data_IF_655115190621
#
_entry.id   IF_655115190621
#
_cell.length_a   1.000
_cell.length_b   1.000
_cell.length_c   1.000
_cell.angle_alpha   90.00
_cell.angle_beta   90.00
_cell.angle_gamma   90.00
#
_symmetry.space_group_name_H-M   'P 1'
#
loop_
_entity.id
_entity.type
_entity.pdbx_description
1 polymer ?
#
# COMPACT_ATOMS: atom_id res chain seq x y z
N UNK A 1 -34.34 6.89 7.19
CA UNK A 1 -32.94 7.32 6.80
C UNK A 1 -32.32 5.85 6.34
N UNK A 2 -32.44 5.00 5.98
CA UNK A 2 -32.18 3.44 5.80
C UNK A 2 -31.73 3.19 4.72
N UNK A 3 -30.58 3.01 4.65
CA UNK A 3 -29.96 2.12 3.95
C UNK A 3 -28.13 2.93 3.22
N UNK A 4 -27.25 2.66 4.26
CA UNK A 4 -25.91 2.66 4.67
C UNK A 4 -25.48 1.39 4.82
N UNK A 5 -24.74 0.74 3.54
CA UNK A 5 -23.54 0.22 3.97
C UNK A 5 -24.48 -1.17 2.53
N UNK A 6 -24.45 -1.53 1.51
CA UNK A 6 -24.27 -2.48 1.09
C UNK A 6 -22.97 -2.52 -0.79
N UNK A 7 -21.51 -2.77 0.38
CA UNK A 7 -20.53 -2.91 -1.26
C UNK A 7 -21.15 -3.64 -1.93
N UNK A 8 -21.73 -3.59 -3.53
CA UNK A 8 -21.54 -4.54 -4.41
C UNK A 8 -19.96 -5.24 -4.61
N UNK A 9 -19.60 -6.15 -4.25
CA UNK A 9 -18.02 -6.24 -5.18
C UNK A 9 -18.39 -7.48 -6.33
N UNK A 10 -17.94 -6.37 -7.46
CA UNK A 10 -18.21 -6.80 -8.57
C UNK A 10 -16.63 -7.45 -8.98
N UNK A 11 -16.40 -9.00 -8.99
CA UNK A 11 -15.43 -9.40 -9.08
C UNK A 11 -14.65 -9.77 -10.81
N UNK A 12 -14.55 -8.60 -11.24
CA UNK A 12 -13.81 -8.43 -12.15
C UNK A 12 -12.11 -8.91 -12.51
N UNK A 13 -11.78 -9.67 -13.27
CA UNK A 13 -10.71 -10.31 -13.71
C UNK A 13 -9.75 -9.85 -13.29
N UNK A 14 -8.64 -9.40 -12.30
CA UNK A 14 -7.92 -8.77 -12.05
C UNK A 14 -6.35 -8.39 -13.04
N UNK A 15 -6.82 -7.72 -13.86
CA UNK A 15 -5.91 -7.57 -15.21
C UNK A 15 -5.01 -6.75 -14.60
N UNK A 16 -3.59 -7.00 -14.31
CA UNK A 16 -2.31 -6.47 -13.96
C UNK A 16 -1.91 -5.54 -15.17
N UNK A 17 -1.77 -4.17 -14.73
CA UNK A 17 -1.39 -3.25 -15.69
C UNK A 17 0.26 -2.70 -15.52
N UNK A 18 0.55 -2.01 -16.27
CA UNK A 18 2.57 -1.48 -16.25
C UNK A 18 2.01 -0.02 -16.19
N UNK A 19 2.90 0.25 -15.28
CA UNK A 19 3.28 1.41 -14.82
C UNK A 19 3.81 2.41 -16.45
N UNK A 20 2.78 3.38 -16.53
CA UNK A 20 3.10 4.63 -17.31
C UNK A 20 4.93 5.14 -17.51
N UNK A 21 5.71 4.71 -16.26
CA UNK A 21 6.83 5.65 -15.97
C UNK A 21 7.83 4.70 -15.99
N UNK A 22 7.95 3.14 -14.99
CA UNK A 22 8.48 2.60 -15.06
C UNK A 22 8.54 1.24 -15.44
N UNK A 23 7.63 0.98 -16.10
CA UNK A 23 6.96 -0.19 -16.78
C UNK A 23 6.72 -1.81 -16.09
N UNK A 24 7.00 -1.17 -14.23
CA UNK A 24 6.87 -2.87 -13.85
C UNK A 24 5.18 -2.91 -13.47
N UNK A 25 4.81 -4.35 -13.89
CA UNK A 25 3.56 -4.77 -13.12
C UNK A 25 3.08 -4.52 -12.03
N UNK A 26 1.72 -3.79 -12.32
CA UNK A 26 1.48 -2.96 -10.97
C UNK A 26 0.33 -3.81 -11.07
N UNK A 27 -0.62 -3.90 -9.46
CA UNK A 27 -1.71 -4.44 -9.12
C UNK A 27 -2.75 -3.10 -8.81
N UNK A 28 -4.06 -4.05 -8.76
CA UNK A 28 -5.09 -3.14 -8.36
C UNK A 28 -4.70 -2.30 -7.09
N UNK A 29 -5.20 -1.45 -6.11
CA UNK A 29 -6.33 -1.21 -5.31
C UNK A 29 -7.27 -0.23 -5.48
N UNK A 30 -7.38 -0.70 -3.73
CA UNK A 30 -9.23 0.04 -4.21
C UNK A 30 -9.38 1.52 -3.96
N UNK A 31 -10.14 1.86 -4.32
CA UNK A 31 -10.98 3.86 -4.28
C UNK A 31 -9.94 4.35 -3.12
N UNK A 32 -11.22 3.63 -2.01
CA UNK A 32 -11.10 4.18 -0.45
C UNK A 32 -9.36 4.43 -0.01
N UNK A 33 -8.38 2.73 -0.30
CA UNK A 33 -7.08 3.38 -0.46
C UNK A 33 -6.60 4.79 -0.90
N UNK A 34 -6.63 4.82 -2.15
CA UNK A 34 -6.54 5.90 -2.80
C UNK A 34 -6.55 7.36 -2.50
N UNK A 35 -8.22 7.56 -2.31
CA UNK A 35 -8.66 8.41 -1.38
C UNK A 35 -8.23 8.61 -0.72
N UNK A 36 -8.12 7.68 0.66
CA UNK A 36 -7.20 8.04 2.14
C UNK A 36 -5.97 8.41 1.90
N UNK A 37 -5.53 8.31 0.89
CA UNK A 37 -3.72 8.57 0.66
C UNK A 37 -3.33 9.91 -0.08
N UNK A 38 -4.45 10.21 -1.12
CA UNK A 38 -4.42 11.43 -2.45
C UNK A 38 -4.59 12.58 -1.37
N UNK A 39 -3.40 13.82 -1.28
CA UNK A 39 -3.68 14.86 -1.01
C UNK A 39 -5.02 15.92 -1.10
N UNK A 40 -5.03 16.95 -0.35
CA UNK A 40 -6.20 17.67 -1.30
C UNK A 40 -6.01 18.95 -1.95
N UNK A 41 -6.12 19.29 -3.01
CA UNK A 41 -7.46 18.85 -3.56
C UNK A 41 -7.91 17.32 -4.17
N UNK A 42 -7.01 17.21 -4.41
CA UNK A 42 -6.90 15.98 -5.78
C UNK A 42 -7.73 14.86 -5.00
N UNK A 43 -8.19 14.57 -3.75
CA UNK A 43 -8.73 13.65 -3.39
C UNK A 43 -10.59 14.07 -3.66
N UNK A 44 -10.98 15.45 -3.71
CA UNK A 44 -12.16 15.55 -3.99
C UNK A 44 -13.10 15.29 -5.11
N UNK A 45 -12.02 14.62 -6.46
CA UNK A 45 -12.69 14.48 -7.94
C UNK A 45 -12.09 12.57 -7.70
N UNK A 46 -11.82 12.05 -6.71
CA UNK A 46 -10.91 11.05 -6.82
C UNK A 46 -11.88 9.73 -8.40
N UNK A 47 -11.40 9.87 -9.22
CA UNK A 47 -12.74 8.47 -10.05
C UNK A 47 -13.03 7.60 -9.61
N UNK A 48 -13.71 6.85 -10.19
CA UNK A 48 -14.13 5.75 -9.90
C UNK A 48 -14.24 4.26 -10.52
N UNK A 49 -13.12 4.74 -11.84
CA UNK A 49 -12.53 4.05 -12.15
C UNK A 49 -11.02 2.90 -11.55
N UNK A 50 -11.04 1.82 -11.75
CA UNK A 50 -9.83 0.92 -11.25
C UNK A 50 -8.10 1.98 -10.88
N UNK A 51 -8.12 1.38 -10.07
CA UNK A 51 -6.82 2.19 -9.58
C UNK A 51 -5.38 1.10 -9.48
N UNK A 52 -4.00 1.21 -10.24
CA UNK A 52 -3.17 0.89 -9.99
C UNK A 52 -1.82 1.03 -9.15
N UNK A 53 -1.38 0.25 -8.13
CA UNK A 53 -0.08 1.13 -7.57
C UNK A 53 0.98 0.63 -7.96
N UNK A 54 2.21 1.32 -8.14
CA UNK A 54 3.05 0.95 -8.65
C UNK A 54 4.37 0.68 -6.93
N UNK A 55 4.57 -0.22 -7.28
CA UNK A 55 5.37 -0.59 -6.12
C UNK A 55 6.79 -0.46 -6.50
N UNK A 56 7.46 0.12 -7.20
CA UNK A 56 9.02 0.49 -7.29
C UNK A 56 9.36 1.93 -6.69
N UNK A 57 10.60 1.55 -5.78
CA UNK A 57 10.90 2.54 -4.96
C UNK A 57 11.34 3.52 -5.56
N UNK A 58 11.69 3.90 -6.45
CA UNK A 58 12.69 4.34 -7.79
C UNK A 58 11.69 5.34 -8.85
N UNK A 59 10.93 4.75 -8.49
CA UNK A 59 9.27 5.33 -9.09
C UNK A 59 8.87 6.61 -8.84
N UNK A 60 8.66 7.61 -9.53
CA UNK A 60 7.56 8.88 -8.83
C UNK A 60 6.06 8.73 -8.65
N UNK A 61 5.73 7.81 -9.66
CA UNK A 61 4.85 7.06 -9.91
C UNK A 61 4.04 6.36 -8.85
N UNK A 62 2.90 7.21 -7.83
CA UNK A 62 1.90 6.06 -6.80
C UNK A 62 0.91 5.36 -7.68
N UNK A 63 0.41 6.36 -7.73
CA UNK A 63 -0.99 5.53 -8.10
C UNK A 63 -1.16 6.04 -9.86
N UNK A 64 -1.93 5.17 -10.71
CA UNK A 64 -2.67 5.59 -11.70
C UNK A 64 -4.00 4.44 -12.14
N UNK A 65 -4.71 5.41 -13.65
CA UNK A 65 -5.37 4.45 -14.40
C UNK A 65 -4.92 3.80 -15.58
N UNK A 66 -6.03 3.41 -15.99
CA UNK A 66 -6.12 2.73 -17.58
C UNK A 66 -6.26 4.06 -18.31
N UNK A 67 -6.98 5.62 -18.02
CA UNK A 67 -6.99 6.02 -19.02
C UNK A 67 -5.79 7.18 -19.07
N UNK A 68 -4.71 6.48 -18.51
CA UNK A 68 -3.44 7.32 -18.47
C UNK A 68 -2.98 8.52 -17.05
N UNK A 69 -4.14 8.75 -16.02
CA UNK A 69 -3.87 9.57 -15.24
C UNK A 69 -3.14 9.04 -13.80
N UNK A 70 -2.17 10.01 -13.67
CA UNK A 70 -1.22 9.45 -12.84
C UNK A 70 -1.36 10.38 -11.47
N UNK A 71 -0.69 9.74 -10.74
CA UNK A 71 -0.03 10.57 -9.19
C UNK A 71 0.79 10.36 -8.73
N UNK A 72 1.76 11.59 -8.41
CA UNK A 72 3.22 10.97 -7.96
C UNK A 72 3.41 11.40 -6.46
N UNK A 73 4.55 10.82 -6.01
CA UNK A 73 4.91 11.16 -4.82
C UNK A 73 4.83 12.23 -3.86
N UNK A 74 4.51 13.34 -4.06
CA UNK A 74 4.44 14.74 -4.39
C UNK A 74 2.65 14.92 -3.54
N UNK A 75 2.07 13.71 -4.54
CA UNK A 75 0.62 14.13 -4.50
C UNK A 75 0.06 13.30 -3.66
N UNK A 76 0.72 12.77 -2.44
CA UNK A 76 0.21 11.30 -1.37
C UNK A 76 0.82 12.31 -0.33
N UNK A 77 0.08 11.65 1.14
CA UNK A 77 0.12 12.42 2.29
C UNK A 77 1.23 11.42 2.82
N UNK A 78 1.57 10.06 2.66
CA UNK A 78 2.32 9.57 3.11
C UNK A 78 3.57 9.67 2.23
N UNK A 79 4.33 10.52 2.18
CA UNK A 79 5.26 10.98 0.92
C UNK A 79 6.90 10.62 1.62
N UNK A 80 6.78 10.68 3.06
CA UNK A 80 8.18 10.75 3.83
C UNK A 80 8.21 8.93 3.99
N UNK A 81 7.34 8.55 4.11
CA UNK A 81 7.04 7.31 4.43
C UNK A 81 7.25 5.86 3.70
N UNK A 82 6.76 6.29 2.31
CA UNK A 82 7.20 5.95 1.12
C UNK A 82 8.75 5.75 0.61
N UNK A 83 9.23 7.24 1.02
CA UNK A 83 10.38 8.03 0.58
C UNK A 83 11.55 7.14 1.73
N UNK A 84 11.08 7.14 2.75
CA UNK A 84 11.60 6.14 3.64
C UNK A 84 11.51 4.38 3.52
N UNK A 85 10.96 4.08 2.65
CA UNK A 85 10.66 2.78 2.84
C UNK A 85 10.21 1.97 3.77
N UNK A 86 8.51 2.36 4.23
CA UNK A 86 8.34 1.58 5.38
C UNK A 86 8.01 0.16 4.99
N UNK A 87 7.76 -0.44 5.77
CA UNK A 87 7.40 -2.10 5.72
C UNK A 87 5.84 -1.99 6.55
N UNK A 88 5.75 -1.77 7.82
CA UNK A 88 4.25 -1.66 8.12
C UNK A 88 3.82 -0.34 8.91
N UNK A 89 2.56 -0.10 7.75
CA UNK A 89 1.80 1.29 7.95
C UNK A 89 1.10 1.80 9.03
N UNK A 90 0.34 0.35 9.17
CA UNK A 90 0.19 0.61 10.60
C UNK A 90 0.52 0.47 12.10
N UNK A 91 1.35 0.16 11.97
CA UNK A 91 2.02 0.25 13.45
C UNK A 91 3.78 0.85 13.47
N UNK A 92 3.88 1.56 12.54
CA UNK A 92 5.54 2.25 12.17
C UNK A 92 6.13 1.35 12.05
N UNK A 93 6.88 0.39 11.11
CA UNK A 93 7.87 -0.19 11.34
C UNK A 93 8.85 0.24 9.93
N UNK A 94 9.70 0.94 9.74
CA UNK A 94 10.42 0.79 8.72
C UNK A 94 10.99 -0.29 8.44
N UNK A 95 11.89 -0.70 7.00
CA UNK A 95 12.35 -1.57 6.16
C UNK A 95 13.54 -1.21 6.95
N UNK A 96 14.18 -0.25 7.76
CA UNK A 96 15.96 -0.57 8.07
C UNK A 96 15.32 -0.80 9.55
N UNK A 97 14.25 -0.62 10.48
CA UNK A 97 14.23 -0.96 11.94
C UNK A 97 14.18 -2.48 11.85
N UNK A 98 13.55 -3.26 10.52
CA UNK A 98 13.45 -4.49 10.77
C UNK A 98 14.72 -5.30 9.95
N UNK A 99 15.59 -4.62 8.86
CA UNK A 99 16.44 -4.96 8.77
C UNK A 99 17.40 -4.90 9.70
N UNK A 100 17.76 -3.84 10.42
CA UNK A 100 18.48 -4.42 11.45
C UNK A 100 18.37 -5.00 12.45
N UNK A 101 16.88 -5.67 12.82
CA UNK A 101 16.30 -6.78 13.65
C UNK A 101 17.22 -8.30 13.17
N UNK A 102 16.78 -7.96 11.97
CA UNK A 102 17.07 -9.11 11.72
C UNK A 102 19.24 -9.40 11.59
N UNK A 103 19.61 -8.45 11.44
CA UNK A 103 20.85 -8.32 11.24
C UNK A 103 21.38 -8.59 13.11
N UNK A 104 20.48 -8.18 14.08
CA UNK A 104 20.84 -8.10 15.68
C UNK A 104 19.88 -9.51 16.07
N UNK A 105 19.15 -10.55 15.16
CA UNK A 105 18.67 -11.57 15.77
C UNK A 105 17.36 -11.32 16.45
N UNK A 106 16.90 -10.34 16.44
CA UNK A 106 15.40 -9.87 17.35
C UNK A 106 14.40 -9.42 16.48
N UNK A 107 14.18 -10.33 15.15
CA UNK A 107 13.38 -9.81 14.15
C UNK A 107 12.02 -10.65 14.43
N UNK A 108 12.18 -11.57 15.38
CA UNK A 108 11.26 -12.59 15.43
C UNK A 108 9.97 -11.69 16.08
N UNK A 109 10.69 -10.83 17.23
CA UNK A 109 9.87 -10.24 18.54
C UNK A 109 8.91 -9.17 17.49
N UNK A 110 9.70 -8.20 16.60
CA UNK A 110 8.83 -7.43 16.11
C UNK A 110 7.70 -8.26 14.95
N UNK A 111 7.74 -9.14 14.16
CA UNK A 111 6.71 -9.96 13.36
C UNK A 111 6.01 -10.61 13.90
N UNK A 112 6.28 -11.17 15.08
CA UNK A 112 5.05 -11.94 16.37
C UNK A 112 4.53 -10.73 16.65
N UNK A 113 4.67 -9.57 17.07
CA UNK A 113 3.81 -8.42 17.40
C UNK A 113 3.19 -7.98 15.95
N UNK A 114 3.31 -8.04 14.95
CA UNK A 114 2.42 -7.89 13.86
C UNK A 114 1.73 -8.61 13.32
N UNK A 115 1.82 -10.11 13.66
CA UNK A 115 0.69 -11.32 13.62
C UNK A 115 -0.17 -11.34 14.48
N UNK A 116 0.01 -11.08 15.67
CA UNK A 116 -0.95 -10.72 17.01
C UNK A 116 -1.84 -9.79 16.82
N UNK A 117 -0.92 -8.58 16.56
CA UNK A 117 -2.49 -7.45 15.97
C UNK A 117 -2.86 -7.80 14.80
N UNK A 118 -2.46 -8.03 13.79
CA UNK A 118 -3.34 -8.86 12.42
C UNK A 118 -4.57 -9.60 12.92
N UNK A 119 -3.96 -10.51 13.44
CA UNK A 119 -5.15 -11.47 14.00
C UNK A 119 -5.75 -11.14 14.97
N UNK A 120 -5.57 -9.66 15.54
CA UNK A 120 -6.90 -9.45 16.72
C UNK A 120 -7.84 -8.34 15.85
N UNK A 121 -7.39 -8.53 14.41
CA UNK A 121 -8.30 -7.24 13.21
C UNK A 121 -7.94 -5.94 13.96
N UNK A 122 -6.66 -5.53 14.60
CA UNK A 122 -5.97 -4.40 14.92
C UNK A 122 -5.70 -3.21 14.53
N UNK A 123 -5.39 -4.01 12.77
CA UNK A 123 -4.57 -3.26 11.54
C UNK A 123 -5.74 -2.50 10.56
N UNK A 124 -5.10 -1.99 9.55
CA UNK A 124 -5.66 -1.14 8.74
C UNK A 124 -5.27 -1.45 7.45
N UNK A 125 -4.29 -2.08 7.27
CA UNK A 125 -3.57 -2.32 6.52
C UNK A 125 -4.32 -2.14 4.87
N UNK A 126 -5.52 -2.35 4.48
CA UNK A 126 -6.22 -2.18 3.40
C UNK A 126 -6.52 -0.90 2.71
N UNK A 127 -6.17 0.01 4.35
CA UNK A 127 -6.03 1.51 3.79
C UNK A 127 -5.29 2.10 4.33
N UNK A 128 -4.26 1.73 5.03
CA UNK A 128 -2.67 2.45 5.83
C UNK A 128 -1.84 2.18 5.06
N UNK A 129 -1.57 1.28 4.47
CA UNK A 129 -0.39 1.33 3.11
C UNK A 129 -1.14 1.32 1.67
N UNK A 130 -0.29 1.95 1.26
CA UNK A 130 -0.40 2.36 0.00
C UNK A 130 -0.87 1.80 -1.32
N UNK A 131 -0.10 0.69 -1.06
CA UNK A 131 -0.45 -0.83 -2.06
C UNK A 131 -1.86 -1.49 -1.69
N UNK A 132 -2.82 -0.91 -0.67
CA UNK A 132 -3.64 -1.74 0.07
C UNK A 132 -3.57 -3.23 -0.23
N UNK A 133 -2.27 -3.53 0.50
CA UNK A 133 -1.73 -4.90 1.29
C UNK A 133 -1.46 -5.22 2.37
N UNK A 134 -1.44 -6.31 3.06
CA UNK A 134 -1.05 -6.62 4.15
C UNK A 134 0.69 -6.77 4.28
N UNK A 135 1.19 -6.10 4.98
CA UNK A 135 2.24 -5.96 5.03
C UNK A 135 3.11 -7.18 5.34
N UNK A 136 2.90 -7.96 6.07
CA UNK A 136 3.44 -9.94 6.73
C UNK A 136 3.95 -10.28 5.07
N UNK A 137 3.36 -10.09 3.70
CA UNK A 137 3.70 -10.74 2.64
C UNK A 137 5.16 -10.11 2.28
N UNK A 138 5.38 -8.89 3.17
CA UNK A 138 6.62 -7.84 2.92
C UNK A 138 8.04 -8.92 4.12
N UNK A 139 7.39 -9.06 4.92
CA UNK A 139 8.11 -9.13 5.99
C UNK A 139 8.72 -10.73 6.00
N UNK A 140 8.08 -11.15 4.92
CA UNK A 140 8.39 -12.83 4.46
C UNK A 140 9.90 -12.92 3.46
N UNK A 141 9.56 -11.72 2.61
CA UNK A 141 9.74 -11.58 0.92
C UNK A 141 11.91 -11.06 2.21
N UNK A 142 11.89 -9.90 2.76
CA UNK A 142 12.92 -9.35 3.72
C UNK A 142 13.64 -10.87 4.06
N UNK A 143 13.20 -11.63 4.85
CA UNK A 143 14.04 -12.76 5.15
C UNK A 143 14.17 -13.69 3.98
N UNK A 144 13.83 -14.15 2.89
CA UNK A 144 14.14 -14.87 2.07
C UNK A 144 15.52 -14.23 1.04
N UNK A 145 15.61 -12.91 1.79
CA UNK A 145 16.66 -12.28 0.64
C UNK A 145 17.88 -11.81 1.76
N UNK A 146 17.82 -12.91 2.48
CA UNK A 146 19.36 -13.13 3.39
C UNK A 146 19.87 -14.53 3.01
#
# INVERSE_FOLDING_TARGET
>A
MSDCCSPKLTTTKHQKLSCPLCHVKCKLVTKKTVLLHLVFPLNLDTPSENFYHCSNSECDTIYFLENGTSYNISQVRDKLEIQQGWLCYCFDISKQQYQHALDTGTASEIKDFVIKQTQSHLCACDIRNPSGKCCLAEFKKMENNL
#
